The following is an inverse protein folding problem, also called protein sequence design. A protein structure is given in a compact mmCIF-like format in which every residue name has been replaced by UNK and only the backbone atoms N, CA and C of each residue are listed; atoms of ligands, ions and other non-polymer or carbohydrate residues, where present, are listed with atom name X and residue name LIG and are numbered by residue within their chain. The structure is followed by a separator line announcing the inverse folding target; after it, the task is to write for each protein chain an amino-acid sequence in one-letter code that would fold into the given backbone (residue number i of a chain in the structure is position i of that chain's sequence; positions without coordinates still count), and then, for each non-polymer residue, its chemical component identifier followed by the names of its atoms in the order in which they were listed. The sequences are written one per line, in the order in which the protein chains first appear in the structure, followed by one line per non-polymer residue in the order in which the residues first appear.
data_IF_218592905843
#
_entry.id   IF_218592905843
#
_cell.length_a   1.000
_cell.length_b   1.000
_cell.length_c   1.000
_cell.angle_alpha   90.00
_cell.angle_beta   90.00
_cell.angle_gamma   90.00
#
_symmetry.space_group_name_H-M   'P 1'
#
loop_
_entity.id
_entity.type
_entity.pdbx_description
1 polymer ?
#
# COMPACT_ATOMS: atom_id res chain seq x y z
N UNK A 1 10.20 -12.39 34.66
CA UNK A 1 9.77 -10.92 33.28
C UNK A 1 9.01 -11.22 32.60
N UNK A 2 7.55 -10.76 32.43
CA UNK A 2 6.78 -10.89 31.51
C UNK A 2 7.54 -10.06 30.44
N UNK A 3 7.84 -10.90 29.07
CA UNK A 3 7.28 -10.11 27.89
C UNK A 3 6.50 -9.59 27.34
N UNK A 4 6.10 -8.18 27.70
CA UNK A 4 4.95 -7.84 27.42
C UNK A 4 4.92 -7.76 25.92
N UNK A 5 3.77 -8.42 25.11
CA UNK A 5 3.78 -8.57 23.69
C UNK A 5 3.23 -6.87 23.12
N UNK A 6 4.28 -6.51 22.54
CA UNK A 6 4.26 -5.17 22.03
C UNK A 6 3.72 -5.37 20.51
N UNK A 7 2.66 -4.57 21.19
CA UNK A 7 1.90 -4.52 20.09
C UNK A 7 1.40 -3.15 18.84
N UNK A 8 2.28 -2.19 19.49
CA UNK A 8 2.09 -0.85 18.85
C UNK A 8 2.28 -0.95 17.52
N UNK A 9 3.22 -1.45 16.57
CA UNK A 9 3.95 -1.92 15.63
C UNK A 9 2.68 -2.38 14.82
N UNK A 10 2.33 -3.82 15.28
CA UNK A 10 0.75 -4.33 14.65
C UNK A 10 -0.41 -3.14 14.44
N UNK A 11 -0.62 -3.09 15.01
CA UNK A 11 -1.65 -1.54 15.97
C UNK A 11 -1.60 -0.23 14.56
N UNK A 12 -0.17 0.01 14.30
CA UNK A 12 0.02 1.29 13.35
C UNK A 12 -0.19 0.43 12.15
N UNK A 13 0.39 -0.43 11.67
CA UNK A 13 -0.03 -0.89 10.61
C UNK A 13 -1.49 -0.92 10.35
N UNK A 14 -1.89 -2.07 11.29
CA UNK A 14 -3.45 -1.83 11.03
C UNK A 14 -4.33 -0.75 10.92
N UNK A 15 -4.01 0.55 11.68
CA UNK A 15 -4.39 1.65 11.71
C UNK A 15 -4.11 2.20 10.05
N UNK A 16 -3.16 2.38 9.28
CA UNK A 16 -2.44 3.01 8.28
C UNK A 16 -3.26 1.85 7.34
N UNK A 17 -3.58 0.60 7.62
CA UNK A 17 -4.21 -0.14 6.23
C UNK A 17 -5.66 -0.20 6.52
N UNK A 18 -6.80 0.50 7.69
CA UNK A 18 -8.10 0.65 7.82
C UNK A 18 -8.42 1.73 6.68
N UNK A 19 -8.28 1.80 5.61
CA UNK A 19 -8.96 2.75 4.29
C UNK A 19 -9.15 2.29 3.57
N UNK A 20 -10.48 2.69 2.69
CA UNK A 20 -10.91 2.03 1.06
C UNK A 20 -9.94 1.75 0.60
N UNK A 21 -9.75 3.05 -0.10
CA UNK A 21 -8.80 3.63 -0.65
C UNK A 21 -7.17 3.02 -1.15
N UNK A 22 -6.23 2.70 0.40
CA UNK A 22 -5.33 2.31 0.54
C UNK A 22 -5.20 0.95 1.10
N UNK A 23 -5.85 0.20 0.87
CA UNK A 23 -6.08 -1.04 0.43
C UNK A 23 -5.98 -1.45 -0.68
N UNK A 24 -6.95 -0.83 -1.81
CA UNK A 24 -7.29 -1.22 -2.89
C UNK A 24 -5.60 -0.62 -3.41
N UNK A 25 -4.74 0.58 -2.90
CA UNK A 25 -3.51 0.82 -3.75
C UNK A 25 -2.54 -0.54 -3.24
N UNK A 26 -2.59 -0.74 -1.73
CA UNK A 26 -1.87 -1.94 -1.34
C UNK A 26 -1.87 -3.64 -2.25
N UNK A 27 -3.55 -3.79 -2.17
CA UNK A 27 -4.09 -4.40 -3.25
C UNK A 27 -2.81 -4.60 -4.85
N UNK A 28 -3.46 -3.36 -5.40
CA UNK A 28 -3.08 -3.47 -6.79
C UNK A 28 -1.93 -3.44 -7.19
N UNK A 29 -0.65 -3.05 -5.76
CA UNK A 29 0.69 -2.68 -5.56
C UNK A 29 0.86 -4.67 -5.20
N UNK A 30 0.26 -5.43 -4.56
CA UNK A 30 0.88 -6.76 -4.24
C UNK A 30 2.05 -7.02 -5.00
N UNK A 31 1.68 -7.47 -6.36
CA UNK A 31 2.67 -8.19 -7.23
C UNK A 31 3.38 -7.28 -8.33
N UNK A 32 3.10 -6.07 -8.42
CA UNK A 32 3.62 -5.41 -9.37
C UNK A 32 3.77 -3.86 -8.95
N UNK A 33 4.43 -3.23 -9.43
CA UNK A 33 5.22 -1.78 -9.40
C UNK A 33 3.86 -0.70 -10.28
N UNK A 34 3.46 0.06 -10.03
CA UNK A 34 2.65 1.51 -10.62
C UNK A 34 3.00 2.86 -10.20
N UNK A 35 2.64 3.75 -10.88
CA UNK A 35 2.82 4.99 -11.01
C UNK A 35 1.35 5.99 -10.45
N UNK A 36 1.40 7.00 -10.08
CA UNK A 36 0.08 7.66 -9.47
C UNK A 36 -0.71 7.61 -10.84
N UNK A 37 -0.45 8.30 -11.45
CA UNK A 37 -1.09 8.47 -13.09
C UNK A 37 -2.53 7.18 -13.14
N UNK A 38 -1.66 6.15 -13.77
CA UNK A 38 -2.39 4.76 -13.51
C UNK A 38 -2.87 4.58 -12.53
N UNK A 39 -2.65 4.61 -11.45
CA UNK A 39 -3.47 4.23 -10.23
C UNK A 39 -4.81 5.35 -10.18
N UNK A 40 -4.90 6.51 -9.91
CA UNK A 40 -5.86 7.76 -10.57
C UNK A 40 -6.46 6.99 -11.49
N UNK A 41 -6.26 6.99 -12.49
CA UNK A 41 -7.21 6.46 -13.41
C UNK A 41 -8.17 5.09 -12.96
N UNK A 42 -7.33 4.05 -12.56
CA UNK A 42 -7.82 3.37 -12.44
C UNK A 42 -8.70 2.58 -10.78
N UNK A 43 -8.54 3.72 -9.93
CA UNK A 43 -9.02 4.25 -8.64
C UNK A 43 -10.33 5.14 -9.46
N UNK A 44 -10.31 5.76 -10.29
CA UNK A 44 -11.26 6.85 -10.23
C UNK A 44 -11.31 8.36 -9.56
N UNK A 45 -9.61 7.84 -8.75
CA UNK A 45 -10.01 9.53 -7.79
C UNK A 45 -8.73 10.43 -8.05
N UNK A 46 -8.51 11.78 -7.55
CA UNK A 46 -8.09 12.36 -7.91
C UNK A 46 -6.39 12.30 -7.55
N UNK A 47 -5.28 12.49 -8.53
CA UNK A 47 -4.17 12.44 -8.41
C UNK A 47 -3.32 12.92 -7.13
N UNK A 48 -3.70 13.94 -6.53
CA UNK A 48 -3.61 14.83 -5.12
C UNK A 48 -3.87 13.70 -3.97
N UNK A 49 -5.17 13.04 -4.37
CA UNK A 49 -5.86 12.42 -3.53
C UNK A 49 -5.08 10.81 -3.23
N UNK A 50 -4.35 10.08 -4.47
CA UNK A 50 -3.75 8.72 -4.59
C UNK A 50 -2.38 9.23 -3.88
N UNK A 51 -1.73 10.57 -4.39
CA UNK A 51 -0.38 10.94 -3.75
C UNK A 51 -0.45 10.92 -2.33
N UNK A 52 -1.68 11.52 -1.71
CA UNK A 52 -1.90 11.67 -0.35
C UNK A 52 -1.79 10.51 0.06
N UNK A 53 -2.57 9.49 -0.25
CA UNK A 53 -2.75 8.40 0.15
C UNK A 53 -1.57 7.68 0.53
N UNK A 54 -0.93 7.40 -0.52
CA UNK A 54 0.74 6.99 -0.71
C UNK A 54 2.11 7.19 -0.23
N UNK A 55 2.27 8.64 0.33
CA UNK A 55 2.19 9.58 1.07
C UNK A 55 2.53 8.90 2.64
N UNK A 56 0.90 8.69 3.24
CA UNK A 56 0.85 8.27 4.26
C UNK A 56 1.28 6.37 4.73
N UNK A 57 1.38 5.88 3.42
CA UNK A 57 1.36 4.24 3.26
C UNK A 57 3.04 4.33 3.44
N UNK A 58 3.73 5.09 2.75
CA UNK A 58 5.22 5.58 2.80
C UNK A 58 5.99 5.66 3.93
N UNK A 59 5.37 6.75 4.70
CA UNK A 59 5.65 7.14 5.81
C UNK A 59 5.36 5.84 6.92
N UNK A 60 4.42 5.11 6.58
CA UNK A 60 4.37 4.24 7.93
C UNK A 60 5.61 2.99 7.37
N UNK A 61 6.02 3.19 6.39
CA UNK A 61 6.98 2.38 5.67
C UNK A 61 6.37 0.95 5.08
N UNK A 62 5.03 0.63 4.58
CA UNK A 62 4.45 0.03 3.87
C UNK A 62 4.40 -0.03 2.41
N UNK A 63 4.54 1.15 1.66
CA UNK A 63 5.36 1.06 0.19
C UNK A 63 5.98 2.49 0.12
N UNK A 64 6.91 1.58 -0.78
CA UNK A 64 8.12 2.53 -1.47
C UNK A 64 8.13 2.93 -2.96
N UNK A 65 9.00 4.27 -3.04
CA UNK A 65 8.84 4.61 -4.25
C UNK A 65 9.95 4.92 -5.17
N UNK A 66 10.31 4.32 -6.32
CA UNK A 66 11.67 4.33 -7.45
C UNK A 66 11.40 5.25 -8.35
N UNK A 67 12.22 6.20 -8.75
CA UNK A 67 11.98 7.07 -9.70
C UNK A 67 12.85 6.63 -11.31
N UNK A 68 11.57 6.49 -11.97
CA UNK A 68 11.61 6.11 -13.53
C UNK A 68 11.57 6.90 -14.75
N UNK A 69 12.78 7.79 -14.81
CA UNK A 69 12.71 8.78 -15.56
C UNK A 69 11.62 9.82 -14.77
N UNK A 70 10.69 10.46 -15.56
CA UNK A 70 9.86 11.92 -15.12
C UNK A 70 8.48 10.82 -13.94
N UNK A 71 8.48 9.71 -14.08
CA UNK A 71 7.54 9.41 -12.88
C UNK A 71 8.15 8.75 -11.71
N UNK A 72 7.30 8.38 -11.04
CA UNK A 72 7.99 7.55 -9.40
C UNK A 72 6.82 6.33 -9.78
N UNK A 73 7.42 5.03 -9.69
CA UNK A 73 6.60 3.52 -9.76
C UNK A 73 6.70 3.33 -8.01
N UNK A 74 5.74 3.18 -7.51
CA UNK A 74 5.30 2.18 -6.55
C UNK A 74 5.34 1.10 -6.16
N UNK A 75 6.04 0.29 -5.31
CA UNK A 75 5.62 -0.81 -4.70
C UNK A 75 5.68 -1.62 -3.14
N UNK A 76 5.09 -2.49 -2.53
CA UNK A 76 4.76 -2.88 -1.01
C UNK A 76 5.68 -3.33 -0.79
N UNK A 77 6.81 -2.66 -0.04
CA UNK A 77 8.15 -3.02 0.62
C UNK A 77 7.94 -4.10 2.13
N UNK A 78 6.57 -4.23 2.79
CA UNK A 78 6.45 -4.49 3.90
C UNK A 78 5.82 -5.90 3.97
N UNK A 79 6.49 -7.42 3.83
CA UNK A 79 6.26 -8.34 3.98
C UNK A 79 5.08 -9.05 4.46
N UNK A 80 4.78 -8.54 5.78
CA UNK A 80 4.01 -8.38 6.84
C UNK A 80 2.56 -8.01 6.30
N UNK A 81 2.49 -7.18 5.66
CA UNK A 81 1.04 -6.56 5.14
C UNK A 81 1.23 -7.49 3.80
N UNK A 82 2.07 -7.84 3.10
CA UNK A 82 2.13 -8.68 2.05
C UNK A 82 0.62 -10.01 2.33
N UNK A 83 1.53 -10.33 3.14
CA UNK A 83 0.79 -11.93 3.95
C UNK A 83 -0.67 -11.53 3.88
N UNK A 84 -0.84 -10.42 4.86
CA UNK A 84 -2.28 -9.99 6.11
C UNK A 84 -3.03 -9.47 4.60
N UNK A 85 -3.21 -9.00 3.20
CA UNK A 85 -3.77 -8.47 2.37
C UNK A 85 -4.52 -9.39 1.81
N UNK A 86 -3.13 -10.69 1.01
CA UNK A 86 -3.34 -11.80 0.58
C UNK A 86 -4.45 -12.70 1.69
N UNK A 87 -4.13 -13.10 2.44
CA UNK A 87 -5.05 -13.12 3.80
C UNK A 87 -6.74 -12.79 3.51
N UNK A 88 -6.72 -11.54 3.06
CA UNK A 88 -7.84 -10.57 3.80
C UNK A 88 -8.65 -10.77 2.56
N UNK A 89 -7.70 -10.70 1.36
CA UNK A 89 -8.58 -10.39 -0.23
C UNK A 89 -7.95 -11.31 -1.48
N UNK A 90 -7.25 -12.38 -0.84
CA UNK A 90 -7.31 -13.36 -1.58
C UNK A 90 -5.86 -13.26 -2.72
N UNK A 91 -5.38 -14.12 -3.74
CA UNK A 91 -4.33 -13.68 -4.37
C UNK A 91 -4.33 -13.06 -5.73
N UNK A 92 -6.26 -12.94 -6.28
CA UNK A 92 -6.09 -12.47 -7.73
C UNK A 92 -6.97 -11.02 -7.55
N UNK A 93 -5.38 -10.09 -7.55
CA UNK A 93 -5.72 -8.62 -7.99
C UNK A 93 -4.56 -8.00 -8.95
N UNK A 94 -5.48 -8.34 -9.75
CA UNK A 94 -5.18 -7.43 -11.16
C UNK A 94 -5.53 -6.10 -11.54
N UNK A 95 -5.51 -5.36 -10.23
CA UNK A 95 -5.97 -3.96 -10.21
C UNK A 95 -5.72 -2.66 -10.84
N UNK A 96 -4.36 -2.85 -11.15
CA UNK A 96 -4.00 -2.06 -12.46
C UNK A 96 -2.83 -2.61 -13.39
N UNK A 97 -3.71 -3.54 -13.65
CA UNK A 97 -3.20 -4.35 -15.18
C UNK A 97 -3.63 -3.09 -16.50
#
# INVERSE_FOLDING_TARGET
MKETMNYDEPARLLKALAHPTRLCIVAGLLNDTCNVNKMKDCLALPQSTVSQQLAILRAQGIVDGVRCGTEVHYKVTNEKVKELIKVLLGDKQDIFK
#
